data_IF_799762932730
#
_entry.id   IF_799762932730
#
_cell.length_a   1.000
_cell.length_b   1.000
_cell.length_c   1.000
_cell.angle_alpha   90.00
_cell.angle_beta   90.00
_cell.angle_gamma   90.00
#
_symmetry.space_group_name_H-M   'P 1'
#
loop_
_entity.id
_entity.type
_entity.pdbx_description
1 polymer ?
#
# COMPACT_ATOMS: atom_id res chain seq x y z
N UNK A 1 2.45 11.80 3.59
CA UNK A 1 2.24 10.86 3.33
C UNK A 1 1.13 10.20 3.74
N UNK A 2 0.18 10.17 3.24
CA UNK A 2 -1.19 8.92 3.44
C UNK A 2 -1.61 7.77 2.83
N UNK A 3 -1.90 7.04 3.62
CA UNK A 3 -2.74 4.97 2.89
C UNK A 3 -3.91 5.20 3.34
N UNK A 4 -4.89 5.35 2.65
CA UNK A 4 -6.18 5.29 2.54
C UNK A 4 -6.81 4.28 2.06
N UNK A 5 -8.18 3.40 1.99
CA UNK A 5 -8.22 2.42 1.58
C UNK A 5 -9.62 1.41 2.41
N UNK A 6 -10.04 0.67 1.87
CA UNK A 6 -11.17 -0.47 2.76
C UNK A 6 -10.39 -0.70 4.31
N UNK A 7 -11.38 -1.05 5.25
CA UNK A 7 -10.81 -1.49 6.69
C UNK A 7 -10.95 -2.70 6.26
N UNK A 8 -11.82 -3.26 5.71
CA UNK A 8 -11.76 -4.92 5.41
C UNK A 8 -12.32 -5.16 3.81
N UNK A 9 -11.47 -6.83 3.92
CA UNK A 9 -11.05 -6.87 2.42
C UNK A 9 -11.69 -8.21 2.65
N UNK A 10 -12.53 -9.03 1.77
CA UNK A 10 -13.02 -10.34 1.36
C UNK A 10 -12.22 -10.87 0.76
N UNK A 11 -12.09 -12.57 1.42
CA UNK A 11 -10.96 -13.10 0.76
C UNK A 11 -11.04 -13.41 -0.31
N UNK A 12 -10.02 -13.10 -1.57
CA UNK A 12 -10.48 -14.03 -2.52
C UNK A 12 -10.72 -13.07 -3.54
N UNK A 13 -11.12 -11.26 -3.13
CA UNK A 13 -11.42 -10.26 -3.89
C UNK A 13 -10.39 -9.28 -4.00
N UNK A 14 -10.64 -8.57 -5.16
CA UNK A 14 -9.56 -7.62 -5.52
C UNK A 14 -9.95 -6.39 -4.33
N UNK A 15 -8.82 -5.72 -4.04
CA UNK A 15 -9.02 -4.44 -3.00
C UNK A 15 -7.89 -3.40 -3.61
N UNK A 16 -8.24 -2.17 -3.00
CA UNK A 16 -7.31 -0.93 -3.81
C UNK A 16 -7.00 -0.22 -2.57
N UNK A 17 -5.57 0.41 -2.83
CA UNK A 17 -5.57 1.15 -1.55
C UNK A 17 -4.70 2.40 -2.38
N UNK A 18 -5.14 3.53 -1.83
CA UNK A 18 -4.50 5.16 -2.39
C UNK A 18 -3.62 5.22 -1.58
N UNK A 19 -2.33 6.17 -2.15
CA UNK A 19 -1.02 6.47 -1.20
C UNK A 19 -1.04 7.94 -1.75
N UNK A 20 -1.24 8.94 -1.08
CA UNK A 20 -1.14 10.25 -1.40
C UNK A 20 0.23 10.45 -0.93
N UNK A 21 1.22 10.94 -1.61
CA UNK A 21 2.76 11.40 -1.29
C UNK A 21 2.65 13.13 -1.29
N UNK A 22 2.55 13.55 -0.30
CA UNK A 22 2.51 15.42 -0.38
C UNK A 22 4.21 15.86 0.46
N UNK A 23 4.07 16.97 -0.05
CA UNK A 23 5.21 17.72 0.46
C UNK A 23 5.05 19.02 1.08
N UNK A 24 5.17 19.66 2.11
CA UNK A 24 4.70 20.62 2.41
C UNK A 24 3.11 21.38 2.08
N UNK A 25 2.02 20.51 1.92
CA UNK A 25 1.19 20.54 1.64
C UNK A 25 0.63 20.69 0.63
N UNK A 26 1.95 20.13 -0.81
CA UNK A 26 1.44 20.42 -2.30
C UNK A 26 1.65 18.55 -2.64
N UNK A 27 1.84 18.30 -3.69
CA UNK A 27 1.51 16.97 -3.85
C UNK A 27 2.45 16.52 -4.66
N UNK A 28 3.44 15.62 -4.34
CA UNK A 28 4.99 15.49 -4.52
C UNK A 28 5.10 14.98 -5.99
N UNK A 29 5.83 16.01 -7.04
CA UNK A 29 6.21 15.37 -8.17
C UNK A 29 6.61 13.80 -8.63
N UNK A 30 5.86 13.15 -9.06
CA UNK A 30 5.88 11.99 -9.46
C UNK A 30 7.43 11.72 -10.22
N UNK A 31 8.14 12.84 -11.06
CA UNK A 31 9.28 12.73 -11.82
C UNK A 31 10.19 12.88 -10.74
N UNK A 32 10.14 13.30 -9.22
CA UNK A 32 11.14 13.38 -8.20
C UNK A 32 11.01 11.61 -7.68
N UNK A 33 9.99 11.30 -7.52
CA UNK A 33 10.11 9.82 -6.97
C UNK A 33 10.60 8.52 -7.80
N UNK A 34 11.51 7.67 -6.96
CA UNK A 34 12.28 6.73 -7.67
C UNK A 34 11.60 5.60 -7.59
N UNK A 35 10.47 4.98 -6.81
CA UNK A 35 9.15 4.18 -6.92
C UNK A 35 8.62 4.08 -5.61
N UNK A 36 7.60 3.66 -5.35
CA UNK A 36 6.43 2.90 -4.50
C UNK A 36 6.25 1.65 -4.45
N UNK A 37 6.61 1.39 -3.31
CA UNK A 37 6.98 -0.18 -2.75
C UNK A 37 5.48 -0.15 -1.73
N UNK A 38 5.17 -1.72 -1.99
CA UNK A 38 4.49 -2.20 -0.41
C UNK A 38 4.76 -3.29 -0.40
N UNK A 39 4.41 -3.71 0.91
CA UNK A 39 4.45 -4.73 1.54
C UNK A 39 3.60 -5.78 2.30
N UNK A 40 2.77 -6.30 2.46
CA UNK A 40 1.80 -7.16 2.87
C UNK A 40 2.13 -7.97 4.05
N UNK A 41 1.57 -8.15 5.37
CA UNK A 41 2.17 -8.58 6.71
C UNK A 41 0.08 -9.53 6.82
N UNK A 42 0.35 -10.75 7.45
CA UNK A 42 -0.47 -11.07 8.11
C UNK A 42 -0.90 -10.74 9.45
N UNK A 43 -1.74 -11.66 9.93
CA UNK A 43 -1.86 -11.66 11.32
C UNK A 43 -0.55 -11.78 12.42
N UNK A 44 0.07 -12.53 11.76
CA UNK A 44 1.09 -13.44 12.68
C UNK A 44 2.59 -12.40 12.56
N UNK A 45 2.53 -11.36 11.66
CA UNK A 45 3.43 -10.59 10.52
C UNK A 45 4.47 -11.29 9.60
N UNK A 46 4.18 -12.29 9.20
CA UNK A 46 4.69 -13.05 8.02
C UNK A 46 4.65 -12.10 6.87
N UNK A 47 5.72 -12.18 6.25
CA UNK A 47 5.23 -10.91 4.43
C UNK A 47 4.80 -12.30 4.07
N UNK A 48 3.42 -11.93 3.30
CA UNK A 48 2.93 -12.85 2.65
C UNK A 48 3.05 -12.30 0.71
N UNK A 49 3.28 -10.50 0.93
CA UNK A 49 2.91 -10.40 -0.44
C UNK A 49 3.63 -9.06 -0.78
N UNK A 50 4.57 -8.89 -1.50
CA UNK A 50 5.03 -7.52 -2.25
C UNK A 50 5.05 -6.95 -3.29
N UNK A 51 4.85 -5.92 -3.79
CA UNK A 51 5.13 -5.18 -5.33
C UNK A 51 4.98 -3.99 -5.05
N UNK A 52 5.15 -3.00 -6.43
CA UNK A 52 5.01 -1.73 -6.88
C UNK A 52 3.80 -1.33 -6.90
N UNK A 53 3.71 0.34 -6.17
CA UNK A 53 2.17 0.62 -6.58
C UNK A 53 2.42 1.72 -7.55
N UNK A 54 1.18 1.91 -8.63
CA UNK A 54 1.23 2.12 -9.59
C UNK A 54 0.78 3.67 -9.59
N UNK A 55 1.75 4.95 -10.48
CA UNK A 55 0.91 5.98 -10.43
C UNK A 55 -0.35 6.04 -10.63
N UNK A 56 -0.95 6.70 -10.04
CA UNK A 56 -2.04 7.51 -10.59
C UNK A 56 -2.43 8.74 -10.70
N UNK A 57 -1.37 9.52 -10.92
CA UNK A 57 -0.87 10.96 -11.34
C UNK A 57 -0.72 12.02 -10.13
N UNK A 58 0.63 12.94 -10.20
CA UNK A 58 0.58 14.42 -9.48
C UNK A 58 0.36 13.64 -8.00
N UNK A 59 1.44 12.95 -7.11
CA UNK A 59 1.73 12.47 -6.38
C UNK A 59 0.68 11.27 -5.51
N UNK A 60 -0.29 10.75 -6.46
CA UNK A 60 -0.96 9.68 -6.26
C UNK A 60 -0.30 8.43 -6.65
N UNK A 61 -0.55 7.24 -5.63
CA UNK A 61 -0.15 6.18 -6.28
C UNK A 61 -1.61 5.09 -5.40
N UNK A 62 -0.98 3.84 -6.13
CA UNK A 62 -2.44 3.17 -6.50
C UNK A 62 -1.58 1.77 -6.28
N UNK A 63 -2.23 0.94 -4.70
CA UNK A 63 -1.77 -0.41 -4.49
C UNK A 63 -3.19 -1.49 -4.38
N UNK A 64 -2.73 -2.58 -5.89
CA UNK A 64 -3.68 -2.89 -6.28
C UNK A 64 -3.32 -4.48 -5.26
N UNK A 65 -4.13 -5.33 -4.47
CA UNK A 65 -4.46 -6.56 -3.60
C UNK A 65 -5.16 -7.51 -4.75
N UNK A 66 -4.57 -8.27 -5.62
CA UNK A 66 -5.18 -8.99 -6.00
C UNK A 66 -6.11 -9.83 -5.10
N UNK A 67 -7.12 -10.67 -6.40
CA UNK A 67 -7.67 -11.86 -5.57
C UNK A 67 -6.66 -13.06 -5.77
N UNK A 68 -5.57 -13.45 -5.97
CA UNK A 68 -5.17 -14.44 -5.23
C UNK A 68 -3.75 -14.22 -4.46
N UNK A 69 -3.52 -13.03 -4.22
CA UNK A 69 -2.97 -12.20 -2.90
C UNK A 69 -4.13 -12.22 -1.63
N UNK A 70 -5.01 -11.67 -1.87
CA UNK A 70 -5.98 -11.41 -0.82
C UNK A 70 -6.70 -12.99 -0.37
N UNK A 71 -6.79 -13.92 -1.26
CA UNK A 71 -7.14 -15.60 -1.45
C UNK A 71 -6.01 -16.27 -0.20
N UNK A 72 -4.79 -15.87 -0.48
CA UNK A 72 -3.84 -16.37 0.47
C UNK A 72 -3.38 -15.98 2.03
N UNK A 73 -4.72 -15.07 2.41
CA UNK A 73 -4.42 -14.66 3.94
C UNK A 73 -5.67 -15.15 4.71
N UNK A 74 -5.33 -15.49 5.94
CA UNK A 74 -6.32 -16.33 7.06
C UNK A 74 -7.04 -14.93 7.43
N UNK A 75 -8.30 -15.50 7.35
CA UNK A 75 -9.26 -14.42 8.34
C UNK A 75 -8.58 -14.01 9.52
N UNK A 76 -8.39 -12.22 9.47
CA UNK A 76 -7.70 -11.63 10.84
C UNK A 76 -7.91 -9.96 10.53
N UNK A 77 -6.24 -9.35 11.29
CA UNK A 77 -5.82 -8.14 10.73
C UNK A 77 -4.55 -8.48 10.31
N UNK A 78 -4.43 -7.55 9.11
CA UNK A 78 -3.43 -7.66 8.20
C UNK A 78 -2.50 -6.15 8.13
N UNK A 79 -1.88 -6.00 7.97
CA UNK A 79 -0.86 -4.88 7.58
C UNK A 79 -0.48 -4.81 6.37
N UNK A 80 -1.08 -3.61 5.86
CA UNK A 80 -0.15 -3.45 4.76
C UNK A 80 0.66 -1.76 4.77
N UNK A 81 2.00 -2.46 4.70
CA UNK A 81 3.35 -1.22 4.70
C UNK A 81 3.48 -0.65 3.19
N UNK A 82 3.74 0.53 3.37
CA UNK A 82 3.75 1.25 1.72
C UNK A 82 5.31 2.30 2.21
N UNK A 83 6.27 2.06 0.95
CA UNK A 83 7.42 2.97 1.11
C UNK A 83 7.63 3.39 0.06
N UNK A 84 8.07 4.70 -0.08
CA UNK A 84 8.23 5.65 -0.78
C UNK A 84 9.38 6.37 -0.75
N UNK A 85 10.58 5.55 -1.75
CA UNK A 85 11.58 6.36 -2.18
C UNK A 85 11.57 7.71 -3.42
N UNK A 86 12.35 8.75 -3.21
CA UNK A 86 12.16 9.65 -4.06
C UNK A 86 13.91 10.16 -4.47
N UNK A 87 14.03 10.54 -5.31
CA UNK A 87 15.41 11.11 -5.93
C UNK A 87 15.61 12.13 -5.31
N UNK A 88 15.45 13.26 -4.58
CA UNK A 88 16.04 14.29 -3.96
C UNK A 88 16.18 14.17 -2.64
N UNK A 89 15.43 13.09 -1.79
CA UNK A 89 15.87 13.19 -0.37
C UNK A 89 16.42 11.62 -0.02
N UNK A 90 17.21 11.57 1.11
CA UNK A 90 18.11 10.73 1.12
C UNK A 90 17.47 9.36 2.33
N UNK A 91 16.28 9.62 2.59
CA UNK A 91 15.52 9.39 3.84
C UNK A 91 14.16 8.84 2.74
N UNK A 92 13.81 7.46 2.71
CA UNK A 92 12.76 7.30 2.11
C UNK A 92 11.69 7.43 3.24
N UNK A 93 10.52 7.59 2.62
CA UNK A 93 9.21 7.78 3.58
C UNK A 93 8.20 6.26 3.48
N UNK A 94 7.90 6.24 4.81
CA UNK A 94 7.07 5.15 4.78
C UNK A 94 5.87 4.90 5.64
N UNK A 95 4.54 4.34 5.35
CA UNK A 95 3.30 4.31 6.15
C UNK A 95 2.58 3.01 6.04
N UNK A 96 1.70 3.08 7.28
CA UNK A 96 1.12 1.62 7.11
C UNK A 96 -0.28 1.81 7.28
N UNK A 97 -1.22 0.97 6.70
CA UNK A 97 -2.59 1.16 7.46
C UNK A 97 -2.74 -0.66 7.50
N UNK A 98 -4.00 -0.81 8.23
CA UNK A 98 -4.54 -2.19 8.89
C UNK A 98 -5.40 -1.99 8.36
N UNK A 99 -5.80 -3.66 8.37
CA UNK A 99 -7.57 -3.97 7.05
C UNK A 99 -7.72 -5.56 7.78
N UNK A 100 -8.77 -5.88 7.85
CA UNK A 100 -9.00 -7.16 7.83
C UNK A 100 -9.58 -8.09 7.14
N UNK A 101 -8.86 -9.07 6.88
CA UNK A 101 -9.78 -9.64 5.96
C UNK A 101 -11.15 -10.80 6.47
N UNK A 102 -11.57 -11.12 5.88
CA UNK A 102 -12.76 -12.19 6.09
C UNK A 102 -13.18 -13.22 5.08
N UNK A 103 -14.00 -14.21 5.52
CA UNK A 103 -14.15 -14.99 4.72
C UNK A 103 -15.56 -14.63 4.05
N UNK A 104 -16.16 -14.67 2.47
CA UNK A 104 -17.21 -14.04 2.19
C UNK A 104 -18.33 -14.60 2.58
#
# INVERSE_FOLDING_TARGET
MLVDGTDRVTIGTEATYEVFVDFAGAPYPDEDIAGVAYMLFDGEGNLVATGDASSAGDGVYEVTLSADVTGALAAGSNTLQVVVVSKRVALPSSSSIQFVTAAP
#
